data_IF_000545654300
#
_entry.id   IF_000545654300
#
_cell.length_a   1.000
_cell.length_b   1.000
_cell.length_c   1.000
_cell.angle_alpha   90.00
_cell.angle_beta   90.00
_cell.angle_gamma   90.00
#
_symmetry.space_group_name_H-M   'P 1'
#
loop_
_entity.id
_entity.type
_entity.pdbx_description
1 polymer ?
#
# COMPACT_ATOMS: atom_id res chain seq x y z
N UNK A 1 2.44 -18.53 13.77
CA UNK A 1 2.91 -20.42 13.22
C UNK A 1 3.61 -20.06 11.30
N UNK A 2 4.46 -20.62 11.56
CA UNK A 2 5.58 -20.67 10.30
C UNK A 2 5.08 -21.94 9.45
N UNK A 3 4.14 -21.61 7.97
CA UNK A 3 3.56 -21.66 7.55
C UNK A 3 4.65 -23.24 6.40
N UNK A 4 4.03 -24.39 6.36
CA UNK A 4 5.02 -25.50 5.74
C UNK A 4 5.23 -25.25 4.86
N UNK A 5 4.80 -24.44 4.17
CA UNK A 5 5.44 -23.76 2.79
C UNK A 5 5.12 -22.16 2.35
N UNK A 6 6.13 -21.39 2.14
CA UNK A 6 6.18 -19.95 2.43
C UNK A 6 5.64 -19.50 0.64
N UNK A 7 4.99 -19.06 0.52
CA UNK A 7 5.03 -18.05 -0.69
C UNK A 7 5.27 -16.54 -1.00
N UNK A 8 6.45 -16.53 -1.20
CA UNK A 8 6.42 -14.92 -1.02
C UNK A 8 5.97 -14.19 -2.08
N UNK A 9 4.98 -14.52 -2.97
CA UNK A 9 4.60 -13.70 -3.81
C UNK A 9 3.02 -13.24 -3.07
N UNK A 10 2.55 -14.17 -2.51
CA UNK A 10 1.44 -14.09 -1.60
C UNK A 10 1.45 -12.70 -0.20
N UNK A 11 3.03 -13.38 0.12
CA UNK A 11 3.27 -12.42 1.57
C UNK A 11 3.23 -11.41 1.18
N UNK A 12 3.73 -10.76 0.40
CA UNK A 12 4.60 -9.02 -0.34
C UNK A 12 2.78 -8.97 -0.59
N UNK A 13 2.04 -9.88 -1.24
CA UNK A 13 0.67 -8.70 -1.83
C UNK A 13 -0.29 -8.57 -0.16
N UNK A 14 -0.32 -9.75 0.67
CA UNK A 14 -0.79 -9.61 2.03
C UNK A 14 0.12 -8.17 3.07
N UNK A 15 1.23 -7.97 2.83
CA UNK A 15 2.05 -6.78 3.57
C UNK A 15 1.50 -5.34 2.63
N UNK A 16 0.99 -5.58 1.10
CA UNK A 16 0.48 -4.38 0.40
C UNK A 16 -0.88 -3.83 1.17
N UNK A 17 -1.67 -4.81 1.12
CA UNK A 17 -2.70 -4.95 1.30
C UNK A 17 -3.18 -4.16 3.07
N UNK A 18 -2.05 -4.98 3.80
CA UNK A 18 -1.73 -4.33 5.33
C UNK A 18 -1.71 -2.62 5.55
N UNK A 19 -0.75 -2.30 4.59
CA UNK A 19 -0.31 -0.82 4.07
C UNK A 19 -1.87 -0.12 4.09
N UNK A 20 -2.51 -0.29 2.94
CA UNK A 20 -3.86 0.40 2.87
C UNK A 20 -5.02 0.07 3.95
N UNK A 21 -5.02 -0.64 4.74
CA UNK A 21 -5.52 -0.95 6.08
C UNK A 21 -4.68 0.32 6.67
N UNK A 22 -3.94 -0.12 7.21
CA UNK A 22 -3.56 1.00 8.01
C UNK A 22 -3.53 2.34 8.18
N UNK A 23 -4.17 3.02 6.92
CA UNK A 23 -4.36 4.36 6.49
C UNK A 23 -5.62 4.36 6.89
N UNK A 24 -6.24 3.40 6.43
CA UNK A 24 -8.10 3.36 6.65
C UNK A 24 -8.32 3.70 8.31
N UNK A 25 -7.60 2.80 8.61
CA UNK A 25 -7.68 2.34 10.42
C UNK A 25 -7.22 4.22 11.06
N UNK A 26 -5.93 4.10 10.33
CA UNK A 26 -5.22 5.50 11.32
C UNK A 26 -6.27 6.64 10.68
N UNK A 27 -6.84 7.25 10.02
CA UNK A 27 -7.56 8.36 9.53
C UNK A 27 -9.04 7.95 10.14
N UNK A 28 -9.40 6.34 10.58
CA UNK A 28 -10.82 6.24 11.22
C UNK A 28 -10.54 6.62 12.93
N UNK A 29 -9.27 6.35 13.31
CA UNK A 29 -8.85 7.27 15.07
C UNK A 29 -8.58 8.03 15.14
N UNK A 30 -8.23 8.95 14.03
CA UNK A 30 -8.10 10.14 14.02
C UNK A 30 -8.77 11.13 12.93
N UNK A 31 -10.25 11.44 13.29
CA UNK A 31 -10.88 11.90 12.36
C UNK A 31 -11.05 13.06 12.83
N UNK A 32 -10.76 14.33 11.60
CA UNK A 32 -10.66 15.68 12.28
C UNK A 32 -9.11 16.34 12.60
N UNK A 33 -8.12 15.55 12.47
CA UNK A 33 -7.00 15.22 12.89
C UNK A 33 -5.82 15.52 11.78
N UNK A 34 -4.99 15.92 12.71
CA UNK A 34 -3.58 16.04 11.06
C UNK A 34 -2.65 15.76 11.82
N UNK A 35 -1.55 14.75 11.49
CA UNK A 35 -1.68 14.57 9.79
C UNK A 35 -2.65 13.31 9.91
N UNK A 36 -3.02 12.88 8.60
CA UNK A 36 -3.42 12.15 7.73
C UNK A 36 -2.71 11.08 6.65
N UNK A 37 -3.08 9.86 6.71
CA UNK A 37 -2.72 8.71 5.90
C UNK A 37 -3.26 8.09 5.07
N UNK A 38 -2.19 8.28 3.60
CA UNK A 38 -2.80 7.63 2.44
C UNK A 38 -2.06 6.91 1.95
N UNK A 39 -2.34 5.90 0.89
CA UNK A 39 -2.00 4.92 0.54
C UNK A 39 -2.12 4.95 -1.43
N UNK A 40 -0.39 5.38 -1.59
CA UNK A 40 -0.61 5.73 -3.19
C UNK A 40 -0.02 4.36 -3.39
N UNK A 41 -0.71 3.90 -4.90
CA UNK A 41 -0.80 2.76 -5.74
C UNK A 41 0.52 3.63 -6.63
N UNK A 42 1.58 2.74 -6.87
CA UNK A 42 2.40 3.75 -8.04
C UNK A 42 2.31 3.31 -8.83
N UNK A 43 1.53 2.06 -9.49
CA UNK A 43 0.92 1.38 -10.54
C UNK A 43 2.73 0.24 -11.01
N UNK A 44 2.41 -0.39 -11.81
CA UNK A 44 3.78 -0.85 -12.44
C UNK A 44 4.95 0.04 -12.59
N UNK A 45 5.66 0.30 -11.55
CA UNK A 45 7.00 0.99 -11.66
C UNK A 45 7.92 -0.11 -11.69
N UNK A 46 8.99 0.44 -12.82
CA UNK A 46 10.30 0.16 -12.69
C UNK A 46 11.66 0.00 -12.07
N UNK A 47 10.99 -0.99 -11.07
CA UNK A 47 12.12 -0.41 -9.71
C UNK A 47 12.86 -2.05 -9.59
N UNK A 48 13.68 -2.17 -8.97
CA UNK A 48 14.76 -2.97 -8.74
C UNK A 48 13.76 -4.50 -8.11
N UNK A 49 13.17 -3.94 -6.94
CA UNK A 49 12.44 -5.09 -6.19
C UNK A 49 11.80 -6.61 -6.59
N UNK A 50 11.76 -6.85 -8.10
CA UNK A 50 11.35 -8.15 -8.63
C UNK A 50 12.36 -9.18 -8.81
N UNK A 51 13.87 -8.36 -8.62
CA UNK A 51 14.96 -9.26 -8.71
C UNK A 51 15.87 -9.70 -7.47
N UNK A 52 15.12 -9.59 -6.08
CA UNK A 52 15.54 -10.16 -4.81
C UNK A 52 14.97 -11.42 -4.60
N UNK A 53 15.58 -12.60 -5.17
CA UNK A 53 15.34 -13.83 -4.58
C UNK A 53 14.64 -14.66 -5.57
N UNK A 54 14.30 -14.42 -6.82
CA UNK A 54 13.86 -14.76 -8.12
C UNK A 54 14.52 -15.54 -9.14
N UNK A 55 13.86 -16.78 -9.78
CA UNK A 55 14.63 -17.41 -10.51
C UNK A 55 14.67 -16.47 -12.02
N UNK A 56 15.16 -17.42 -13.04
CA UNK A 56 15.71 -16.93 -14.60
C UNK A 56 14.53 -16.15 -14.96
N UNK A 57 13.12 -17.11 -14.82
CA UNK A 57 11.88 -16.67 -15.22
C UNK A 57 11.21 -15.53 -14.71
N UNK A 58 11.26 -15.10 -13.62
CA UNK A 58 11.00 -14.05 -13.00
C UNK A 58 11.65 -13.02 -13.36
N UNK A 59 12.68 -13.16 -13.70
CA UNK A 59 13.82 -11.75 -14.18
C UNK A 59 13.35 -11.29 -15.77
N UNK A 60 12.68 -12.61 -16.38
CA UNK A 60 12.97 -12.34 -17.88
C UNK A 60 10.80 -11.74 -18.10
N UNK A 61 9.93 -12.11 -17.00
CA UNK A 61 8.39 -11.51 -17.05
C UNK A 61 8.82 -10.19 -16.04
N UNK A 62 9.65 -9.81 -15.46
CA UNK A 62 10.12 -8.61 -15.01
C UNK A 62 10.51 -7.72 -15.77
N UNK A 63 11.40 -8.05 -16.54
CA UNK A 63 12.00 -7.02 -17.97
C UNK A 63 10.88 -6.91 -18.50
N UNK A 64 9.82 -7.86 -19.16
CA UNK A 64 8.90 -6.96 -20.03
C UNK A 64 8.11 -6.78 -19.51
N UNK A 65 7.68 -6.56 -18.24
CA UNK A 65 6.62 -5.90 -17.23
C UNK A 65 7.39 -4.49 -17.55
N UNK A 66 8.80 -4.20 -16.61
CA UNK A 66 8.71 -2.62 -16.99
C UNK A 66 8.53 -2.27 -18.07
N UNK A 67 8.90 -2.63 -19.33
CA UNK A 67 9.17 -1.93 -20.44
C UNK A 67 7.58 -1.55 -20.88
N UNK A 68 6.58 -1.81 -19.81
CA UNK A 68 5.27 -0.98 -19.94
C UNK A 68 5.00 -0.52 -18.47
N UNK A 69 5.97 -0.21 -18.05
CA UNK A 69 6.09 0.99 -16.77
C UNK A 69 6.38 2.18 -17.09
N UNK A 70 5.19 2.82 -16.13
CA UNK A 70 5.60 4.36 -16.11
C UNK A 70 6.72 4.67 -15.55
N UNK A 71 7.23 6.01 -15.88
CA UNK A 71 7.92 6.72 -15.56
C UNK A 71 8.04 6.94 -14.04
N UNK A 72 9.19 6.68 -12.83
CA UNK A 72 9.11 7.33 -11.31
C UNK A 72 8.43 8.37 -11.14
N UNK A 73 8.32 9.48 -12.14
CA UNK A 73 7.75 10.93 -11.52
C UNK A 73 6.37 10.92 -11.68
N UNK A 74 5.37 9.97 -12.17
CA UNK A 74 4.23 9.79 -11.69
C UNK A 74 4.22 9.40 -10.35
N UNK A 75 4.42 8.34 -10.15
CA UNK A 75 3.90 8.36 -8.86
C UNK A 75 4.19 9.03 -7.47
N UNK A 76 5.28 9.70 -8.04
CA UNK A 76 6.33 10.82 -7.22
C UNK A 76 5.14 11.87 -7.11
N UNK A 77 4.44 12.43 -8.46
CA UNK A 77 4.05 13.37 -8.25
C UNK A 77 2.26 13.36 -7.85
N UNK A 78 1.73 11.86 -7.72
CA UNK A 78 0.87 11.59 -6.95
C UNK A 78 1.25 11.72 -5.43
N UNK A 79 2.34 11.31 -4.90
CA UNK A 79 2.62 11.28 -3.44
C UNK A 79 2.84 12.82 -3.32
N UNK A 80 3.57 14.15 -4.04
CA UNK A 80 3.59 15.16 -3.81
C UNK A 80 2.05 15.98 -3.64
N UNK A 81 0.97 15.59 -4.57
CA UNK A 81 -0.06 15.70 -4.59
C UNK A 81 -0.76 15.57 -3.45
N UNK A 82 -1.17 14.86 -2.99
CA UNK A 82 -1.59 13.98 -1.42
C UNK A 82 -0.99 14.70 -0.33
N UNK A 83 0.45 14.68 -0.44
CA UNK A 83 0.54 15.44 0.56
C UNK A 83 0.75 16.94 0.93
N UNK A 84 0.25 17.74 -0.07
CA UNK A 84 0.27 19.15 0.06
C UNK A 84 -0.90 19.77 -0.76
N UNK A 85 -1.52 18.77 -1.14
CA UNK A 85 -2.85 19.67 -1.75
C UNK A 85 -3.95 19.21 -0.80
N UNK A 86 -4.49 20.92 -0.29
CA UNK A 86 -5.73 20.73 0.35
C UNK A 86 -6.61 19.62 0.13
N UNK A 87 -7.13 19.77 -1.07
CA UNK A 87 -8.36 18.93 -1.70
C UNK A 87 -8.21 17.76 -1.44
N UNK A 88 -6.82 17.05 -1.40
CA UNK A 88 -6.53 15.67 -0.78
C UNK A 88 -6.78 15.54 0.52
N UNK A 89 -6.32 16.44 1.61
CA UNK A 89 -6.85 16.58 2.67
C UNK A 89 -7.91 16.84 3.32
N UNK A 90 -9.09 16.75 2.01
CA UNK A 90 -10.65 17.32 2.45
C UNK A 90 -11.34 15.85 2.09
N UNK A 91 -10.16 15.12 1.45
CA UNK A 91 -10.88 14.09 0.65
C UNK A 91 -11.62 12.76 1.67
N UNK A 92 -12.15 12.15 1.26
CA UNK A 92 -12.76 10.66 2.44
C UNK A 92 -11.67 9.20 1.81
N UNK A 93 -10.89 9.52 0.61
CA UNK A 93 -10.29 8.55 0.01
C UNK A 93 -8.95 8.27 0.36
N UNK A 94 -8.63 7.21 1.23
CA UNK A 94 -7.72 6.93 1.61
C UNK A 94 -6.62 6.05 0.47
N UNK A 95 -7.06 5.25 -0.86
CA UNK A 95 -6.05 5.03 -1.69
C UNK A 95 -6.43 5.93 -3.28
N UNK A 96 -5.18 5.76 -3.52
CA UNK A 96 -4.65 7.12 -4.86
C UNK A 96 -4.01 6.31 -5.42
N UNK A 97 -4.31 6.86 -6.96
CA UNK A 97 -3.31 6.42 -8.31
C UNK A 97 -3.48 7.78 -9.28
N UNK A 98 -2.26 8.28 -9.93
CA UNK A 98 -2.41 9.08 -11.05
C UNK A 98 -3.07 10.24 -10.39
N UNK A 99 -2.73 10.84 -8.70
CA UNK A 99 -3.27 11.69 -8.74
C UNK A 99 -4.46 11.85 -8.27
N UNK A 100 -5.82 10.81 -8.51
CA UNK A 100 -6.83 10.67 -8.31
C UNK A 100 -7.39 9.57 -7.17
N UNK A 101 -8.22 9.76 -6.66
CA UNK A 101 -8.78 8.49 -5.60
C UNK A 101 -9.32 7.50 -6.39
N UNK A 102 -9.15 6.03 -6.26
CA UNK A 102 -9.15 5.12 -6.63
C UNK A 102 -10.43 4.52 -5.35
N UNK A 103 -11.22 3.43 -5.75
CA UNK A 103 -11.47 2.41 -5.01
C UNK A 103 -10.90 1.26 -4.65
N UNK A 104 -10.19 1.14 -3.69
CA UNK A 104 -9.47 -0.53 -3.11
C UNK A 104 -10.02 -1.72 -2.92
N UNK A 105 -9.29 -2.24 -2.99
CA UNK A 105 -10.17 -3.89 -3.36
C UNK A 105 -11.46 -4.33 -1.71
N UNK A 106 -12.46 -5.24 -2.56
CA UNK A 106 -13.18 -5.54 -1.71
C UNK A 106 -12.38 -5.63 0.32
N UNK A 107 -11.21 -6.03 0.03
CA UNK A 107 -10.40 -6.79 1.48
C UNK A 107 -9.64 -5.44 2.13
N UNK A 108 -9.35 -4.88 1.46
CA UNK A 108 -8.69 -3.51 1.36
C UNK A 108 -9.79 -2.44 2.00
N UNK A 109 -10.80 -2.16 1.74
CA UNK A 109 -12.08 -1.22 2.48
C UNK A 109 -13.16 -2.25 3.44
N UNK A 110 -12.60 -3.30 3.82
CA UNK A 110 -13.01 -4.09 5.33
C UNK A 110 -12.24 -3.51 6.57
N UNK A 111 -13.69 -2.59 7.40
CA UNK A 111 -13.32 -1.82 8.65
C UNK A 111 -12.64 -3.11 9.94
N UNK A 112 -13.76 -4.18 9.69
CA UNK A 112 -13.29 -5.33 10.51
C UNK A 112 -11.74 -5.45 10.73
N UNK A 113 -11.36 -5.79 9.15
CA UNK A 113 -9.73 -6.32 8.64
C UNK A 113 -9.10 -5.18 9.46
N UNK A 114 -9.33 -3.88 8.80
CA UNK A 114 -8.44 -2.98 9.27
C UNK A 114 -8.28 -3.16 10.68
N UNK A 115 -9.33 -3.05 11.36
CA UNK A 115 -9.18 -3.08 13.35
C UNK A 115 -8.81 -4.35 13.42
N UNK A 116 -8.44 -5.32 12.74
CA UNK A 116 -7.47 -6.16 13.19
C UNK A 116 -6.27 -6.56 13.12
N UNK A 117 -6.01 -5.66 11.98
CA UNK A 117 -4.72 -5.41 11.55
C UNK A 117 -4.09 -4.86 12.49
N UNK A 118 -4.68 -3.60 12.84
CA UNK A 118 -3.78 -2.51 13.74
C UNK A 118 -4.01 -2.97 14.90
N UNK A 119 -4.58 -3.93 15.68
CA UNK A 119 -4.50 -4.49 16.83
C UNK A 119 -3.67 -5.70 17.01
N UNK A 120 -3.08 -6.32 16.25
CA UNK A 120 -2.08 -7.08 15.89
C UNK A 120 -0.91 -6.48 15.43
N UNK A 121 -0.55 -5.50 14.63
CA UNK A 121 0.50 -4.75 14.72
C UNK A 121 1.29 -3.85 16.04
N UNK A 122 -0.07 -3.24 17.02
CA UNK A 122 0.43 -3.23 18.23
C UNK A 122 0.98 -3.90 18.86
N UNK A 123 0.22 -4.88 18.75
CA UNK A 123 1.08 -6.36 19.67
C UNK A 123 2.21 -6.44 19.27
N UNK A 124 2.38 -7.21 18.01
CA UNK A 124 3.40 -7.70 17.71
C UNK A 124 4.88 -6.34 17.98
N UNK A 125 4.26 -4.39 17.72
CA UNK A 125 5.68 -4.06 17.94
C UNK A 125 5.84 -3.68 19.23
N UNK A 126 4.73 -4.14 20.05
CA UNK A 126 4.73 -3.75 21.93
C UNK A 126 4.39 -2.19 21.65
N UNK A 127 3.28 -2.13 20.90
CA UNK A 127 2.97 -0.58 21.08
C UNK A 127 1.36 -0.97 22.47
N UNK A 128 1.57 -1.67 23.22
CA UNK A 128 0.60 -2.12 23.69
C UNK A 128 1.04 -2.57 25.42
N UNK A 129 1.55 -1.26 25.92
CA UNK A 129 1.05 -0.81 27.60
C UNK A 129 1.10 0.47 27.37
#
# INVERSE_FOLDING_TARGET
RSPLLYNSLWAYKVSKLANVLFSAEFNRRHTGESPRAFAVDPGLVNTNIGFKGTGALARFVWRQRQKAGVDSSVPASTILFVAADPAAMQSEAVYWYLSAPQQPSRAASNPQLAAAVWQESARLCHLGK
#
